data_IF_043012701434
#
_entry.id   IF_043012701434
#
_cell.length_a   1.000
_cell.length_b   1.000
_cell.length_c   1.000
_cell.angle_alpha   90.00
_cell.angle_beta   90.00
_cell.angle_gamma   90.00
#
_symmetry.space_group_name_H-M   'P 1'
#
loop_
_entity.id
_entity.type
_entity.pdbx_description
1 polymer ?
#
# COMPACT_ATOMS: atom_id res chain seq x y z
N UNK A 1 -18.05 -0.99 7.69
CA UNK A 1 -18.51 -2.25 7.86
C UNK A 1 -17.35 -2.82 8.95
N UNK A 2 -17.30 -3.75 9.89
CA UNK A 2 -16.41 -3.98 11.01
C UNK A 2 -16.23 -5.67 10.55
N UNK A 3 -14.59 -5.78 11.23
CA UNK A 3 -14.32 -7.33 10.88
C UNK A 3 -14.81 -8.26 11.95
N UNK A 4 -14.87 -9.38 11.44
CA UNK A 4 -15.65 -10.80 12.25
C UNK A 4 -14.42 -11.03 13.65
N UNK A 5 -14.94 -11.16 14.74
CA UNK A 5 -13.72 -11.68 15.65
C UNK A 5 -12.95 -12.59 15.31
N UNK A 6 -13.60 -13.32 14.69
CA UNK A 6 -12.13 -14.43 13.59
C UNK A 6 -11.43 -14.01 12.64
N UNK A 7 -11.96 -13.14 11.96
CA UNK A 7 -11.22 -12.13 11.35
C UNK A 7 -9.76 -11.45 11.77
N UNK A 8 -10.40 -10.86 12.64
CA UNK A 8 -9.45 -9.99 13.65
C UNK A 8 -8.26 -11.14 14.35
N UNK A 9 -8.80 -12.29 14.85
CA UNK A 9 -7.79 -13.37 15.29
C UNK A 9 -6.50 -13.37 14.58
N UNK A 10 -7.20 -14.01 13.19
CA UNK A 10 -6.78 -14.25 11.85
C UNK A 10 -5.61 -13.33 11.53
N UNK A 11 -5.81 -11.51 11.55
CA UNK A 11 -5.10 -10.80 11.49
C UNK A 11 -3.87 -10.66 12.66
N UNK A 12 -4.24 -10.85 14.24
CA UNK A 12 -3.55 -10.79 14.89
C UNK A 12 -2.23 -11.90 15.08
N UNK A 13 -3.06 -13.14 14.46
CA UNK A 13 -2.37 -14.55 14.39
C UNK A 13 -0.96 -14.01 13.33
N UNK A 14 -1.47 -13.88 12.30
CA UNK A 14 -0.96 -13.96 10.69
C UNK A 14 -0.33 -12.62 10.37
N UNK A 15 -0.98 -11.61 11.05
CA UNK A 15 -0.01 -10.37 10.31
C UNK A 15 -0.93 -9.50 9.17
N UNK A 16 -1.35 -10.66 8.13
CA UNK A 16 -2.59 -10.12 7.42
C UNK A 16 -4.27 -10.99 7.57
N UNK A 17 -4.61 -10.23 6.57
CA UNK A 17 -5.96 -10.95 6.17
C UNK A 17 -6.17 -10.61 4.48
N UNK A 18 -7.00 -11.55 4.03
CA UNK A 18 -7.61 -11.15 2.88
C UNK A 18 -9.11 -11.23 2.85
N UNK A 19 -9.67 -10.05 1.92
CA UNK A 19 -11.32 -10.04 2.36
C UNK A 19 -11.62 -9.47 0.88
N UNK A 20 -13.07 -10.65 0.62
CA UNK A 20 -13.57 -10.32 -0.44
C UNK A 20 -14.80 -9.40 -0.84
N UNK A 21 -15.37 -8.92 -1.98
CA UNK A 21 -16.37 -8.36 -2.16
C UNK A 21 -16.52 -7.02 -1.19
N UNK A 22 -15.63 -6.57 -1.42
CA UNK A 22 -15.49 -5.18 -0.55
C UNK A 22 -16.29 -4.16 -2.17
N UNK A 23 -15.90 -3.87 -2.77
CA UNK A 23 -16.84 -3.58 -3.92
C UNK A 23 -17.61 -3.91 -4.42
N UNK A 24 -18.41 -3.61 -5.17
CA UNK A 24 -19.65 -4.04 -6.33
C UNK A 24 -18.67 -4.15 -7.80
N UNK A 25 -19.18 -4.56 -8.89
CA UNK A 25 -18.95 -4.46 -10.15
C UNK A 25 -19.11 -3.20 -10.17
N UNK A 26 -20.35 -2.43 -10.53
CA UNK A 26 -20.27 -1.09 -11.10
C UNK A 26 -19.42 0.16 -10.30
N UNK A 27 -19.33 -0.03 -9.00
CA UNK A 27 -18.22 0.75 -8.48
C UNK A 27 -16.38 0.20 -8.98
N UNK A 28 -16.38 -1.14 -8.65
CA UNK A 28 -14.80 -1.12 -9.75
C UNK A 28 -15.05 -0.85 -11.02
N UNK A 29 -15.84 -0.92 -11.89
CA UNK A 29 -15.22 -0.15 -12.93
C UNK A 29 -15.67 0.99 -12.98
N UNK A 30 -16.20 1.89 -12.21
CA UNK A 30 -16.00 3.34 -12.45
C UNK A 30 -14.47 3.85 -12.05
N UNK A 31 -14.20 2.72 -11.53
CA UNK A 31 -12.95 3.05 -10.12
C UNK A 31 -11.92 3.08 -11.12
N UNK A 32 -12.18 1.84 -11.73
CA UNK A 32 -11.03 1.48 -12.97
C UNK A 32 -11.23 2.64 -14.46
N UNK A 33 -11.84 3.31 -14.49
CA UNK A 33 -11.89 4.50 -15.41
C UNK A 33 -11.18 5.11 -14.82
N UNK A 34 -11.81 6.08 -13.91
CA UNK A 34 -10.80 6.81 -13.30
C UNK A 34 -9.57 6.64 -13.03
N UNK A 35 -9.21 5.50 -12.81
CA UNK A 35 -7.48 4.92 -12.60
C UNK A 35 -7.06 5.15 -13.98
N UNK A 36 -7.93 4.49 -14.68
CA UNK A 36 -7.10 4.59 -16.07
C UNK A 36 -6.67 6.65 -16.77
N UNK A 37 -7.79 6.93 -16.58
CA UNK A 37 -7.79 8.14 -17.08
C UNK A 37 -6.69 8.94 -16.19
N UNK A 38 -6.64 8.61 -14.64
CA UNK A 38 -5.02 9.33 -13.97
C UNK A 38 -3.99 9.05 -14.37
N UNK A 39 -3.89 7.69 -14.43
CA UNK A 39 -2.68 7.25 -15.14
C UNK A 39 -1.98 7.86 -16.49
N UNK A 40 -3.18 8.07 -17.40
CA UNK A 40 -2.96 8.38 -18.80
C UNK A 40 -2.52 10.00 -18.97
N UNK A 41 -3.30 10.76 -17.83
CA UNK A 41 -3.06 12.18 -17.89
C UNK A 41 -1.52 12.46 -17.07
N UNK A 42 -1.18 11.42 -16.10
CA UNK A 42 -0.08 11.54 -15.34
C UNK A 42 1.27 11.26 -16.11
N UNK A 43 0.77 10.40 -17.23
CA UNK A 43 2.12 10.15 -17.96
C UNK A 43 2.11 11.11 -18.92
N UNK A 44 0.88 11.85 -19.67
CA UNK A 44 1.42 12.87 -20.21
C UNK A 44 1.84 14.22 -19.91
N UNK A 45 1.54 14.29 -18.35
CA UNK A 45 2.23 15.04 -17.62
C UNK A 45 3.55 15.52 -17.03
N UNK A 46 4.24 14.05 -17.42
CA UNK A 46 5.75 13.22 -16.74
C UNK A 46 5.34 13.22 -15.16
N UNK A 47 4.44 12.81 -14.39
CA UNK A 47 3.60 13.26 -13.25
C UNK A 47 3.46 11.65 -12.88
N UNK A 48 3.79 10.88 -13.93
CA UNK A 48 3.83 9.07 -13.53
C UNK A 48 5.34 8.37 -12.97
N UNK A 49 5.36 8.29 -11.70
CA UNK A 49 6.28 8.08 -11.21
C UNK A 49 6.50 6.48 -10.94
N UNK A 50 8.10 5.88 -10.74
CA UNK A 50 8.10 4.12 -10.45
C UNK A 50 7.96 4.17 -9.08
N UNK A 51 7.64 3.17 -8.43
CA UNK A 51 7.53 2.89 -7.19
C UNK A 51 9.28 2.77 -6.61
N UNK A 52 10.25 2.25 -7.20
CA UNK A 52 11.56 2.24 -7.17
C UNK A 52 12.43 3.19 -7.68
N UNK A 53 13.49 4.08 -7.00
CA UNK A 53 14.16 5.31 -7.27
C UNK A 53 15.05 4.84 -8.03
N UNK A 54 14.61 5.00 -9.65
CA UNK A 54 15.78 4.24 -10.58
C UNK A 54 15.42 5.48 -12.39
N UNK A 55 16.71 5.99 -12.38
CA UNK A 55 16.72 7.25 -13.41
C UNK A 55 16.32 6.78 -14.69
N UNK A 56 16.10 5.52 -15.35
CA UNK A 56 15.79 4.60 -16.64
C UNK A 56 14.13 4.67 -16.53
N UNK A 57 13.91 4.84 -17.48
CA UNK A 57 12.39 4.88 -17.77
C UNK A 57 12.16 3.19 -18.77
N UNK A 58 12.82 2.15 -18.14
CA UNK A 58 12.91 1.18 -18.75
C UNK A 58 11.69 0.35 -18.42
N UNK A 59 10.46 -0.16 -19.13
CA UNK A 59 8.96 -0.62 -19.37
C UNK A 59 9.44 -2.22 -18.47
N UNK A 60 10.83 -2.59 -18.98
CA UNK A 60 10.61 -4.43 -17.90
C UNK A 60 10.46 -4.33 -16.59
N UNK A 61 11.18 -3.13 -15.66
CA UNK A 61 11.35 -3.32 -14.36
C UNK A 61 10.20 -2.33 -13.57
N UNK A 62 9.52 -1.70 -14.33
CA UNK A 62 8.44 -0.77 -13.67
C UNK A 62 7.47 -1.27 -12.90
N UNK A 63 7.20 -1.02 -11.64
CA UNK A 63 5.76 -0.54 -10.77
C UNK A 63 5.63 0.61 -11.19
N UNK A 64 4.63 1.24 -11.67
CA UNK A 64 4.51 2.54 -12.11
C UNK A 64 2.74 3.26 -10.71
N UNK A 65 3.40 4.31 -9.72
CA UNK A 65 2.72 4.89 -8.90
C UNK A 65 2.05 5.99 -9.12
N UNK A 66 0.58 5.94 -8.94
CA UNK A 66 0.13 7.14 -8.39
C UNK A 66 0.29 8.16 -7.35
N UNK A 67 0.87 9.10 -7.20
CA UNK A 67 1.53 9.46 -5.52
C UNK A 67 0.27 10.15 -5.17
N UNK A 68 0.02 10.33 -3.54
CA UNK A 68 -0.88 10.72 -3.01
C UNK A 68 -2.25 10.53 -3.35
N UNK A 69 -2.64 9.54 -4.05
CA UNK A 69 -3.87 9.30 -4.82
C UNK A 69 -5.20 9.70 -4.66
N UNK A 70 -6.26 10.24 -3.17
CA UNK A 70 -6.48 11.22 -3.10
C UNK A 70 -6.58 12.65 -3.42
N UNK A 71 -5.05 13.42 -3.88
CA UNK A 71 -4.75 14.18 -4.37
C UNK A 71 -5.42 14.64 -5.42
N UNK A 72 -5.50 13.33 -6.47
CA UNK A 72 -4.93 13.12 -7.53
C UNK A 72 -6.60 12.91 -8.52
N UNK A 73 -7.59 12.52 -7.95
CA UNK A 73 -9.06 12.14 -8.26
C UNK A 73 -10.24 11.97 -7.25
N UNK A 74 -11.37 13.12 -7.22
CA UNK A 74 -12.33 13.14 -6.48
C UNK A 74 -12.68 11.75 -5.70
N UNK A 75 -12.42 10.68 -6.79
CA UNK A 75 -13.18 9.61 -6.51
C UNK A 75 -12.09 8.48 -5.21
N UNK A 76 -10.88 8.69 -5.51
CA UNK A 76 -9.42 8.41 -4.66
C UNK A 76 -9.97 8.92 -2.88
N UNK A 77 -10.41 10.06 -3.30
CA UNK A 77 -10.37 10.69 -2.01
C UNK A 77 -11.86 10.38 -1.00
N UNK A 78 -12.87 9.86 -2.05
CA UNK A 78 -14.24 9.66 -1.56
C UNK A 78 -13.37 7.94 -1.10
N UNK A 79 -12.93 6.95 -1.45
CA UNK A 79 -12.19 5.79 -1.27
C UNK A 79 -11.71 5.95 0.05
N UNK A 80 -10.59 6.31 0.87
CA UNK A 80 -10.30 6.78 2.28
C UNK A 80 -11.49 7.14 3.16
N UNK A 81 -12.48 8.18 2.91
CA UNK A 81 -13.69 8.43 3.26
C UNK A 81 -14.60 7.01 3.65
N UNK A 82 -14.63 6.65 3.49
CA UNK A 82 -15.54 4.99 3.07
C UNK A 82 -15.87 4.96 4.46
N UNK A 83 -16.76 4.64 4.94
CA UNK A 83 -17.33 4.50 6.24
C UNK A 83 -16.73 2.99 6.65
N UNK A 84 -17.23 2.43 5.49
CA UNK A 84 -17.14 0.72 5.19
C UNK A 84 -15.44 0.20 5.41
N UNK A 85 -14.87 1.13 4.96
CA UNK A 85 -13.26 0.99 5.12
C UNK A 85 -13.26 1.97 6.20
N UNK A 86 -13.13 2.60 6.77
CA UNK A 86 -12.93 3.14 8.25
C UNK A 86 -13.32 2.90 8.96
N UNK A 87 -14.35 2.05 9.16
CA UNK A 87 -14.66 0.80 10.31
C UNK A 87 -13.61 -0.30 10.67
N UNK A 88 -13.64 -1.08 9.47
CA UNK A 88 -12.78 -1.90 9.47
C UNK A 88 -10.83 -1.52 10.05
N UNK A 89 -10.63 -0.51 9.76
CA UNK A 89 -9.61 0.24 9.96
C UNK A 89 -9.32 0.48 11.96
N UNK A 90 -10.55 0.83 11.66
CA UNK A 90 -10.83 1.27 13.38
C UNK A 90 -10.93 0.32 14.03
N UNK A 91 -11.54 -1.07 13.65
CA UNK A 91 -10.93 -2.35 14.32
C UNK A 91 -9.61 -2.67 14.68
N UNK A 92 -8.62 -2.65 13.72
CA UNK A 92 -7.64 -2.85 14.22
C UNK A 92 -6.58 -2.02 14.91
N UNK A 93 -6.59 -0.55 14.45
CA UNK A 93 -5.45 0.42 15.07
C UNK A 93 -6.60 1.78 16.11
N UNK A 94 -7.70 1.50 15.94
CA UNK A 94 -8.37 2.38 17.31
C UNK A 94 -9.27 3.59 16.37
N UNK A 95 -9.94 4.37 16.65
CA UNK A 95 -10.59 5.35 16.73
C UNK A 95 -9.63 6.44 15.93
N UNK A 96 -8.75 6.63 16.24
CA UNK A 96 -8.01 7.89 15.91
C UNK A 96 -7.11 7.23 14.23
N UNK A 97 -7.60 7.77 12.94
CA UNK A 97 -7.09 7.66 12.17
C UNK A 97 -6.71 8.47 11.27
N UNK A 98 -5.68 8.10 11.01
CA UNK A 98 -4.93 9.13 9.66
C UNK A 98 -4.01 8.37 8.57
N UNK A 99 -4.45 8.89 7.23
CA UNK A 99 -3.60 8.86 6.30
C UNK A 99 -2.25 8.70 6.38
N UNK A 100 -1.38 7.90 6.24
CA UNK A 100 -0.08 8.21 6.13
C UNK A 100 0.48 8.01 4.45
N UNK A 101 0.02 7.53 3.54
CA UNK A 101 0.43 7.44 2.50
C UNK A 101 -0.70 6.77 2.04
N UNK A 102 -0.77 6.88 0.42
CA UNK A 102 -1.43 6.54 -0.67
C UNK A 102 -1.29 6.47 -2.58
N UNK A 103 -0.78 5.02 -2.55
CA UNK A 103 -0.36 4.81 -3.68
C UNK A 103 -1.41 4.46 -4.84
N UNK A 104 -1.63 4.44 -5.68
CA UNK A 104 -2.43 3.79 -6.86
C UNK A 104 -1.20 3.26 -7.54
N UNK A 105 -1.02 1.94 -7.38
CA UNK A 105 0.14 1.01 -7.97
C UNK A 105 -0.42 -0.02 -9.77
N UNK A 106 -0.13 0.81 -10.76
CA UNK A 106 0.40 0.10 -11.79
C UNK A 106 1.42 -0.76 -12.06
N UNK A 107 1.40 -2.07 -12.42
CA UNK A 107 2.27 -2.82 -13.04
C UNK A 107 1.78 -3.31 -14.32
N UNK A 108 2.40 -2.53 -15.12
CA UNK A 108 2.10 -3.30 -16.89
C UNK A 108 2.09 -4.47 -16.95
N UNK A 109 1.73 -4.61 -18.55
CA UNK A 109 1.29 -6.55 -19.18
C UNK A 109 3.21 -6.79 -18.97
N UNK A 110 3.34 -8.16 -18.92
CA UNK A 110 4.46 -8.87 -19.33
C UNK A 110 5.82 -8.55 -18.74
N UNK A 111 5.78 -7.52 -17.74
CA UNK A 111 6.39 -6.70 -17.21
C UNK A 111 6.53 -6.65 -15.38
N UNK A 112 6.63 -5.55 -15.44
CA UNK A 112 5.25 -5.33 -13.82
C UNK A 112 6.69 -5.28 -12.60
N UNK A 113 7.89 -5.35 -12.90
CA UNK A 113 9.08 -5.19 -12.24
C UNK A 113 8.43 -6.22 -11.06
N UNK A 114 9.64 -6.32 -10.32
CA UNK A 114 10.14 -6.79 -8.60
C UNK A 114 9.45 -6.13 -7.20
N UNK A 115 8.93 -6.26 -6.52
CA UNK A 115 8.98 -5.41 -5.36
C UNK A 115 9.75 -6.22 -4.19
N UNK A 116 10.96 -6.08 -3.68
CA UNK A 116 11.30 -7.20 -2.90
C UNK A 116 11.02 -7.33 -1.49
N UNK A 117 11.16 -8.03 -0.90
CA UNK A 117 11.02 -8.49 0.51
C UNK A 117 11.02 -7.27 1.58
N UNK A 118 10.25 -6.39 2.29
CA UNK A 118 9.90 -4.90 2.92
C UNK A 118 8.64 -5.39 4.03
N UNK A 119 9.10 -4.57 4.75
CA UNK A 119 8.33 -4.03 5.85
C UNK A 119 7.92 -2.37 5.64
N UNK A 120 6.69 -2.42 5.64
CA UNK A 120 6.13 -1.12 4.92
C UNK A 120 6.81 0.15 6.17
N UNK A 121 6.69 -1.01 7.59
CA UNK A 121 7.42 0.44 8.56
C UNK A 121 8.70 0.84 8.74
N UNK A 122 9.67 -0.03 8.06
CA UNK A 122 11.01 0.31 7.57
C UNK A 122 10.74 1.45 6.66
N UNK A 123 9.64 1.92 5.89
CA UNK A 123 10.03 3.16 5.02
C UNK A 123 8.84 4.38 5.94
N UNK A 124 7.93 3.92 6.77
CA UNK A 124 6.76 5.03 7.69
C UNK A 124 7.52 5.78 8.53
N UNK A 125 8.47 4.48 9.41
CA UNK A 125 9.08 5.46 10.57
C UNK A 125 8.25 5.52 11.45
N UNK A 126 6.93 4.40 11.75
CA UNK A 126 5.99 5.03 12.58
C UNK A 126 6.44 4.57 14.22
N UNK A 127 6.26 5.04 15.17
CA UNK A 127 6.44 4.48 16.49
C UNK A 127 5.85 3.05 16.88
N UNK A 128 6.49 1.68 17.09
CA UNK A 128 5.83 0.63 17.34
C UNK A 128 4.97 0.11 15.96
N UNK A 129 3.70 -0.50 16.23
CA UNK A 129 3.16 -1.30 15.17
C UNK A 129 1.91 -0.37 15.48
N UNK A 130 1.80 0.68 14.92
CA UNK A 130 0.32 1.56 14.82
C UNK A 130 0.21 1.59 13.78
N UNK A 131 0.38 0.70 12.57
CA UNK A 131 0.37 1.77 11.28
C UNK A 131 -0.16 0.27 10.40
N UNK A 132 -1.31 0.57 9.91
CA UNK A 132 -1.88 -1.08 9.02
C UNK A 132 -1.99 -0.67 7.34
N UNK A 133 -2.08 -1.50 6.61
CA UNK A 133 -1.83 -1.12 4.90
C UNK A 133 -3.47 -1.65 4.36
N UNK A 134 -4.23 -0.82 3.67
CA UNK A 134 -5.17 -1.48 2.81
C UNK A 134 -4.79 -1.73 1.36
N UNK A 135 -4.38 -2.79 1.00
CA UNK A 135 -4.06 -3.01 -0.65
C UNK A 135 -5.89 -3.41 -1.28
N UNK A 136 -6.22 -2.36 -1.60
CA UNK A 136 -7.50 -2.98 -2.58
C UNK A 136 -7.36 -3.09 -3.94
N UNK A 137 -7.32 -4.64 -4.49
CA UNK A 137 -7.61 -5.23 -5.95
C UNK A 137 -8.65 -4.05 -6.73
N UNK A 138 -7.82 -3.88 -7.60
CA UNK A 138 -8.63 -3.66 -8.87
C UNK A 138 -8.65 -4.70 -10.19
N UNK A 139 -8.30 -5.46 -9.84
CA UNK A 139 -8.11 -6.53 -10.93
C UNK A 139 -8.36 -7.49 -10.26
N UNK A 140 -8.58 -9.01 -10.80
CA UNK A 140 -8.24 -10.08 -10.65
C UNK A 140 -6.70 -10.76 -9.91
N UNK A 141 -6.41 -10.96 -8.74
CA UNK A 141 -4.88 -11.09 -8.43
C UNK A 141 -4.64 -12.53 -8.28
N UNK A 142 -3.73 -12.53 -9.14
CA UNK A 142 -3.39 -14.16 -9.60
C UNK A 142 -1.78 -14.19 -9.16
N UNK A 143 -1.20 -15.44 -8.98
CA UNK A 143 0.52 -15.62 -8.97
C UNK A 143 0.97 -14.91 -10.36
N UNK A 144 0.51 -15.30 -11.29
CA UNK A 144 0.89 -14.55 -12.67
C UNK A 144 1.22 -13.27 -12.91
N UNK A 145 0.07 -12.56 -12.49
CA UNK A 145 0.04 -11.28 -12.58
C UNK A 145 0.78 -10.33 -11.32
N UNK A 146 1.71 -10.82 -10.72
CA UNK A 146 2.53 -11.16 -9.26
C UNK A 146 1.40 -10.20 -8.15
N UNK A 147 1.10 -11.18 -7.75
CA UNK A 147 0.02 -10.79 -6.38
C UNK A 147 1.24 -10.82 -5.13
N UNK A 148 0.94 -10.09 -4.07
CA UNK A 148 1.77 -10.30 -2.89
C UNK A 148 2.02 -11.50 -2.19
N UNK A 149 3.05 -11.63 -1.46
CA UNK A 149 3.24 -12.93 -1.00
C UNK A 149 3.24 -12.56 0.35
N UNK A 150 3.13 -13.17 1.17
CA UNK A 150 2.91 -12.58 2.70
C UNK A 150 4.18 -13.92 3.69
N UNK A 151 4.66 -13.60 4.77
CA UNK A 151 5.52 -14.66 5.26
C UNK A 151 4.59 -14.73 6.94
N UNK A 152 3.68 -15.85 6.96
CA UNK A 152 2.44 -15.55 7.97
C UNK A 152 2.62 -15.73 9.05
N UNK A 153 2.64 -14.93 10.41
CA UNK A 153 3.20 -14.55 11.50
C UNK A 153 3.86 -13.49 11.99
N UNK A 154 5.23 -13.85 10.86
CA UNK A 154 6.55 -12.84 11.13
C UNK A 154 6.67 -11.39 11.33
N UNK A 155 5.42 -11.02 11.81
CA UNK A 155 5.06 -9.33 11.45
C UNK A 155 5.41 -9.06 13.34
N UNK A 156 5.96 -9.80 13.65
CA UNK A 156 5.67 -9.79 15.37
C UNK A 156 7.13 -8.61 15.95
N UNK A 157 8.21 -8.58 14.56
CA UNK A 157 9.42 -7.49 15.18
C UNK A 157 9.65 -6.93 13.46
N UNK A 158 10.36 -6.09 14.03
CA UNK A 158 11.12 -5.15 13.10
C UNK A 158 12.34 -6.14 12.04
N UNK A 159 12.35 -6.43 11.11
CA UNK A 159 13.55 -7.24 10.06
C UNK A 159 14.85 -6.32 9.84
N UNK A 160 16.19 -5.97 9.82
CA UNK A 160 16.78 -5.59 9.36
C UNK A 160 16.58 -5.47 7.53
N UNK A 161 16.23 -3.99 7.16
CA UNK A 161 16.43 -3.73 5.61
C UNK A 161 18.58 -3.02 5.21
N UNK A 162 18.18 -3.52 4.04
CA UNK A 162 20.20 -2.87 3.82
C UNK A 162 19.27 -1.95 2.45
N UNK A 163 19.92 -0.72 2.21
CA UNK A 163 20.10 0.20 1.18
C UNK A 163 20.91 -1.08 -0.01
N UNK A 164 20.08 -1.20 -1.02
CA UNK A 164 20.56 -1.80 -2.17
C UNK A 164 20.56 -0.35 -3.07
N UNK A 165 21.52 -1.04 -4.42
CA UNK A 165 21.53 -0.35 -5.52
C UNK A 165 21.61 -1.79 -6.15
N UNK A 166 20.64 -1.48 -7.48
CA UNK A 166 20.75 -2.41 -8.64
C UNK A 166 20.70 -1.77 -9.94
N UNK A 167 21.40 -1.66 -10.97
CA UNK A 167 22.00 -1.12 -11.95
C UNK A 167 21.08 -2.16 -13.42
N UNK A 168 21.65 -3.04 -12.84
CA UNK A 168 21.00 -4.37 -13.85
C UNK A 168 19.52 -4.10 -14.08
N UNK A 169 18.97 -3.96 -12.77
CA UNK A 169 17.72 -4.45 -13.02
C UNK A 169 16.74 -2.76 -13.15
N UNK A 170 17.73 -1.96 -13.18
CA UNK A 170 17.16 -0.13 -13.34
C UNK A 170 16.49 0.14 -12.05
N UNK A 171 16.82 -0.41 -10.93
CA UNK A 171 16.00 0.18 -9.90
C UNK A 171 16.73 1.48 -8.92
N UNK A 172 18.13 1.82 -8.80
CA UNK A 172 18.82 2.62 -8.46
C UNK A 172 18.47 2.12 -7.25
N UNK A 173 18.21 2.93 -6.04
CA UNK A 173 18.35 3.17 -4.76
C UNK A 173 17.29 2.26 -4.32
N UNK A 174 17.03 1.52 -3.05
CA UNK A 174 16.01 0.87 -2.70
C UNK A 174 16.30 0.34 -1.14
N UNK A 175 14.74 -0.10 -0.34
CA UNK A 175 15.36 -0.88 0.79
C UNK A 175 14.98 -2.21 1.06
N UNK A 176 15.50 -2.91 1.15
CA UNK A 176 15.02 -4.86 1.02
C UNK A 176 15.62 -5.37 2.26
N UNK A 177 14.74 -6.28 2.90
CA UNK A 177 15.32 -7.10 3.46
C UNK A 177 15.94 -8.17 2.55
N UNK A 178 17.34 -8.85 3.22
CA UNK A 178 17.99 -9.55 2.37
C UNK A 178 17.93 -11.01 3.01
N UNK A 179 18.55 -11.75 2.68
CA UNK A 179 18.48 -13.70 3.26
C UNK A 179 17.01 -13.53 4.05
N UNK A 180 15.94 -13.79 3.27
CA UNK A 180 14.85 -13.91 3.82
C UNK A 180 14.16 -15.35 3.45
N UNK A 181 14.32 -16.26 4.55
CA UNK A 181 13.66 -17.87 4.34
C UNK A 181 12.38 -17.24 4.16
N UNK A 182 12.12 -17.89 2.61
CA UNK A 182 11.06 -17.63 2.42
C UNK A 182 10.13 -19.04 2.49
N UNK A 183 10.67 -20.22 3.27
CA UNK A 183 9.79 -21.19 3.55
C UNK A 183 8.38 -20.86 4.16
N UNK A 184 7.39 -21.58 3.74
CA UNK A 184 6.10 -21.06 4.06
C UNK A 184 5.44 -19.75 3.76
N UNK A 185 5.83 -18.62 2.84
CA UNK A 185 5.79 -17.69 2.47
C UNK A 185 4.62 -18.23 1.24
N UNK A 186 3.22 -17.19 1.33
CA UNK A 186 1.82 -17.68 0.80
C UNK A 186 1.58 -16.84 0.07
N UNK A 187 0.99 -17.22 -1.39
CA UNK A 187 0.46 -16.03 -2.21
C UNK A 187 -1.08 -15.56 -1.67
N UNK A 188 -1.02 -13.96 -1.95
CA UNK A 188 -2.10 -12.84 -1.58
C UNK A 188 -3.19 -13.23 -2.67
N UNK A 189 -3.77 -13.88 -2.90
CA UNK A 189 -5.05 -14.56 -3.86
C UNK A 189 -6.23 -13.69 -3.93
N UNK A 190 -6.52 -12.65 -4.61
CA UNK A 190 -7.53 -11.54 -4.42
C UNK A 190 -8.54 -11.51 -5.94
N UNK A 191 -10.08 -12.06 -5.29
CA UNK A 191 -10.82 -11.70 -6.74
C UNK A 191 -10.71 -9.70 -6.80
N UNK A 192 -11.08 -9.59 -8.20
CA UNK A 192 -11.16 -7.92 -8.44
C UNK A 192 -12.36 -7.67 -7.51
N UNK A 193 -12.22 -6.18 -6.78
CA UNK A 193 -12.85 -5.60 -5.43
C UNK A 193 -12.66 -5.97 -3.94
N UNK A 194 -11.58 -7.04 -3.79
CA UNK A 194 -11.11 -7.45 -2.41
C UNK A 194 -10.20 -6.77 -2.11
N UNK A 195 -9.67 -6.84 -1.01
CA UNK A 195 -8.62 -6.25 -0.41
C UNK A 195 -7.71 -7.27 0.35
N UNK A 196 -6.61 -6.90 0.47
CA UNK A 196 -5.66 -7.50 1.82
C UNK A 196 -5.55 -6.08 3.01
N UNK A 197 -5.71 -6.85 4.23
CA UNK A 197 -5.27 -5.84 5.23
C UNK A 197 -3.88 -6.57 5.59
N UNK A 198 -2.90 -5.73 5.89
CA UNK A 198 -1.42 -6.33 6.36
C UNK A 198 -1.38 -5.10 7.47
N UNK A 199 -0.50 -5.94 8.10
CA UNK A 199 0.32 -5.49 9.40
C UNK A 199 1.98 -4.49 8.91
N UNK A 200 1.97 -3.48 9.21
CA UNK A 200 3.18 -2.65 9.25
C UNK A 200 4.60 -3.21 9.09
N UNK A 201 4.56 -4.28 9.83
CA UNK A 201 5.99 -5.18 10.09
C UNK A 201 5.53 -6.27 9.30
N UNK A 202 4.77 -7.17 8.50
CA UNK A 202 4.92 -8.19 7.84
C UNK A 202 5.40 -8.18 6.73
N UNK A 203 6.71 -8.86 6.59
CA UNK A 203 7.28 -9.09 5.54
C UNK A 203 6.48 -9.46 4.35
N UNK A 204 6.64 -8.67 3.24
CA UNK A 204 5.95 -9.06 1.52
C UNK A 204 7.31 -8.63 0.90
N UNK A 205 6.37 -9.11 -0.57
CA UNK A 205 7.02 -8.86 -1.83
C UNK A 205 5.70 -9.52 -3.17
N UNK A 206 6.15 -8.61 -4.27
CA UNK A 206 5.49 -9.33 -5.49
C UNK A 206 6.05 -9.09 -6.36
N UNK A 207 6.22 -10.43 -7.13
CA UNK A 207 6.69 -11.19 -8.20
C UNK A 207 6.30 -10.27 -9.70
N UNK A 208 7.12 -10.27 -10.95
CA UNK A 208 6.67 -9.93 -12.10
C UNK A 208 5.21 -10.29 -12.65
N UNK A 209 4.55 -9.07 -13.52
CA UNK A 209 3.35 -9.35 -13.99
C UNK A 209 3.43 -9.80 -15.11
N UNK A 210 3.78 -11.48 -15.44
CA UNK A 210 3.88 -12.44 -16.89
C UNK A 210 2.54 -12.40 -17.76
N UNK A 211 1.66 -11.64 -17.38
CA UNK A 211 0.50 -11.71 -18.24
C UNK A 211 0.23 -10.90 -18.99
N UNK A 212 -0.44 -10.58 -19.86
CA UNK A 212 -0.73 -9.75 -21.15
C UNK A 212 -1.97 -8.58 -20.56
N UNK A 213 -2.35 -8.41 -19.52
CA UNK A 213 -3.01 -7.40 -18.72
C UNK A 213 -2.16 -6.54 -17.51
N UNK A 214 -2.90 -5.67 -17.00
CA UNK A 214 -1.85 -4.75 -16.10
C UNK A 214 -2.41 -4.92 -15.07
N UNK A 215 -1.86 -5.31 -13.83
CA UNK A 215 -2.51 -5.49 -12.37
C UNK A 215 -2.90 -4.23 -12.11
N UNK A 216 -3.55 -3.55 -11.07
CA UNK A 216 -4.19 -2.29 -10.70
C UNK A 216 -4.31 -2.37 -9.25
N UNK A 217 -4.07 -1.85 -8.39
CA UNK A 217 -4.45 -1.88 -6.81
C UNK A 217 -3.82 -0.45 -6.19
N UNK A 218 -4.73 0.07 -5.30
CA UNK A 218 -5.03 1.02 -4.40
C UNK A 218 -3.72 0.50 -2.87
N UNK A 219 -3.40 1.05 -2.78
CA UNK A 219 -2.21 0.77 -1.19
C UNK A 219 -2.70 2.10 -0.68
N UNK A 220 -3.77 1.81 0.42
CA UNK A 220 -4.26 3.32 1.67
C UNK A 220 -3.41 2.31 2.99
N UNK A 221 -2.52 3.56 3.04
CA UNK A 221 -1.93 2.86 4.80
C UNK A 221 -2.64 3.85 5.58
N UNK A 222 -2.91 3.69 6.45
CA UNK A 222 -3.34 4.36 8.32
C UNK A 222 -2.15 4.09 9.07
N UNK A 223 -2.19 5.11 9.96
CA UNK A 223 -1.48 5.18 11.05
C UNK A 223 -2.87 5.84 12.50
N UNK A 224 -2.87 5.35 13.14
CA UNK A 224 -3.36 5.68 14.68
C UNK A 224 -2.79 7.38 14.84
N UNK A 225 -3.53 8.19 14.76
CA UNK A 225 -3.48 9.65 14.83
C UNK A 225 -2.97 10.06 16.43
N UNK A 226 -3.11 9.12 17.21
CA UNK A 226 -2.36 9.70 18.32
C UNK A 226 -0.73 9.21 18.54
N UNK A 227 -0.38 8.50 17.44
CA UNK A 227 0.99 8.28 17.46
C UNK A 227 1.94 9.24 16.84
N UNK A 228 3.36 9.25 17.20
CA UNK A 228 3.78 10.54 17.12
C UNK A 228 4.28 10.60 15.48
N UNK A 229 4.62 11.76 15.17
CA UNK A 229 4.93 12.17 13.57
C UNK A 229 5.82 11.07 12.78
N UNK A 230 5.24 10.25 11.80
CA UNK A 230 6.24 9.11 11.12
C UNK A 230 7.57 10.34 11.23
N UNK A 231 8.79 9.08 10.95
CA UNK A 231 10.57 9.51 11.14
C UNK A 231 10.34 10.22 9.80
N UNK A 232 9.74 9.49 8.78
CA UNK A 232 9.76 10.43 7.17
C UNK A 232 9.16 11.86 6.76
N UNK A 233 8.41 12.25 7.71
CA UNK A 233 8.17 13.89 7.40
C UNK A 233 9.06 14.56 8.03
N UNK A 234 9.99 14.51 8.33
CA UNK A 234 11.03 15.20 8.38
C UNK A 234 11.66 15.35 6.83
N UNK A 235 11.49 14.87 6.05
CA UNK A 235 11.66 14.70 4.82
C UNK A 235 10.79 16.03 3.98
N UNK A 236 10.29 16.54 4.35
CA UNK A 236 9.20 17.41 3.89
C UNK A 236 8.01 17.24 3.10
N UNK A 237 7.34 16.40 3.55
CA UNK A 237 5.51 16.79 2.60
C UNK A 237 4.40 17.79 3.28
N UNK A 238 3.76 17.68 2.60
CA UNK A 238 2.99 19.01 2.58
C UNK A 238 1.93 18.05 3.54
N UNK A 239 0.77 19.00 4.52
CA UNK A 239 0.26 18.13 5.58
C UNK A 239 -1.08 17.47 5.01
N UNK A 240 -1.33 18.15 3.35
CA UNK A 240 -2.75 17.78 2.78
C UNK A 240 -2.57 16.35 2.41
N UNK A 241 -1.39 15.54 2.41
CA UNK A 241 -0.68 14.51 1.61
C UNK A 241 -1.46 13.50 2.82
N UNK A 242 -1.64 13.92 4.74
CA UNK A 242 -2.01 12.82 5.61
C UNK A 242 -2.94 13.05 6.26
N UNK A 243 -4.37 13.45 5.69
CA UNK A 243 -5.33 14.17 6.18
C UNK A 243 -5.78 13.12 7.73
N UNK A 244 -6.51 13.84 9.08
CA UNK A 244 -6.59 13.31 9.53
C UNK A 244 -8.26 12.45 9.15
N UNK A 245 -8.73 11.60 9.00
CA UNK A 245 -9.69 10.99 8.70
C UNK A 245 -11.05 10.72 9.90
N UNK A 246 -10.71 9.83 11.23
CA UNK A 246 -11.24 10.06 12.06
C UNK A 246 -10.86 10.48 13.33
N UNK A 247 -11.89 10.99 14.82
CA UNK A 247 -11.29 11.16 15.61
C UNK A 247 -10.39 12.12 15.75
N UNK A 248 -9.18 11.66 16.74
CA UNK A 248 -8.31 13.24 17.01
C UNK A 248 -7.08 13.34 16.94
N UNK A 249 -6.35 13.90 16.07
CA UNK A 249 -4.57 13.35 16.33
C UNK A 249 -4.19 13.84 17.51
N UNK A 250 -3.40 13.32 17.87
CA UNK A 250 -1.71 14.23 18.89
C UNK A 250 -1.50 15.60 18.81
N UNK A 251 -1.74 16.36 19.70
CA UNK A 251 -2.00 17.58 19.70
C UNK A 251 -0.13 18.74 19.50
N UNK A 252 0.52 17.17 19.64
CA UNK A 252 2.11 17.88 19.37
C UNK A 252 2.53 17.28 18.24
N UNK A 253 1.76 16.91 17.40
CA UNK A 253 2.26 16.74 15.65
C UNK A 253 2.38 18.05 14.97
N UNK A 254 3.64 18.11 14.41
CA UNK A 254 3.99 18.78 13.16
C UNK A 254 2.83 18.87 12.01
N UNK A 255 2.00 17.96 11.95
CA UNK A 255 0.77 18.05 10.44
C UNK A 255 -0.18 18.67 11.20
N UNK A 256 -0.50 19.32 12.70
CA UNK A 256 -1.71 19.21 13.23
C UNK A 256 -1.23 21.05 13.31
N UNK A 257 0.01 21.51 13.47
CA UNK A 257 0.25 22.81 13.93
C UNK A 257 0.66 23.33 12.79
N UNK A 258 0.77 23.43 11.66
CA UNK A 258 0.63 23.71 10.05
C UNK A 258 -0.29 24.05 9.22
N UNK A 259 -1.47 23.58 9.83
CA UNK A 259 -3.40 23.63 8.80
C UNK A 259 -3.79 25.27 9.58
#
# INVERSE_FOLDING_TARGET
MRLKPTQLRTFREQGFLLVNGFLGEAELDHLRACYMDTVERLRTENGLENVQSGSDQDEDYQVYQIRTAHLQHPIFSMLIHDTRLLDMVENVIGPDIRLVHYQGLYKPPCTGGVIDWHQDNHYFEVDGDRTISVWLALDEVTEENGCMWYLPGSHRRAEAHQQLWDSDKKKGFYFAMTDVDETGAVPALLPAGGFAIHHCLIPHRSNYNTTNQPRRGLAMHFMDAKAPDPGFLKRGLVPSAMPLLRGRANPNTSLDLKG
#
